data_IF_692721613472
#
_entry.id   IF_692721613472
#
_cell.length_a   1.000
_cell.length_b   1.000
_cell.length_c   1.000
_cell.angle_alpha   90.00
_cell.angle_beta   90.00
_cell.angle_gamma   90.00
#
_symmetry.space_group_name_H-M   'P 1'
#
loop_
_entity.id
_entity.type
_entity.pdbx_description
1 polymer ?
#
# COMPACT_ATOMS: atom_id res chain seq x y z
N UNK A 1 35.68 -10.53 0.47
CA UNK A 1 34.36 -10.78 0.85
C UNK A 1 33.31 -9.50 0.69
N UNK A 2 33.94 -8.52 1.90
CA UNK A 2 33.30 -7.09 2.06
C UNK A 2 33.08 -6.94 0.46
N UNK A 3 32.77 -6.83 -0.58
CA UNK A 3 32.54 -6.55 -1.97
C UNK A 3 30.84 -7.22 -1.79
N UNK A 4 30.68 -8.38 -2.00
CA UNK A 4 30.16 -9.34 -2.36
C UNK A 4 28.70 -9.13 -0.88
N UNK A 5 28.73 -8.86 0.21
CA UNK A 5 28.01 -8.76 0.91
C UNK A 5 27.12 -7.58 0.56
N UNK A 6 27.97 -6.30 0.30
CA UNK A 6 27.11 -5.15 0.21
C UNK A 6 26.53 -5.02 -1.14
N UNK A 7 27.05 -6.00 -2.56
CA UNK A 7 26.24 -6.40 -3.31
C UNK A 7 25.08 -7.41 -2.93
N UNK A 8 24.73 -8.07 -2.05
CA UNK A 8 23.53 -8.68 -2.11
C UNK A 8 22.77 -8.00 -1.04
N UNK A 9 23.40 -7.05 0.16
CA UNK A 9 22.36 -6.08 0.35
C UNK A 9 21.79 -5.01 -0.75
N UNK A 10 22.66 -4.66 -1.57
CA UNK A 10 21.79 -3.33 -2.12
C UNK A 10 20.54 -4.56 -3.19
N UNK A 11 21.22 -5.90 -3.48
CA UNK A 11 20.00 -6.44 -4.59
C UNK A 11 18.94 -6.79 -3.53
N UNK A 12 18.81 -7.23 -2.35
CA UNK A 12 17.39 -7.47 -1.32
C UNK A 12 17.04 -5.99 -0.62
N UNK A 13 17.39 -4.82 -0.96
CA UNK A 13 16.88 -3.72 -0.89
C UNK A 13 16.83 -2.76 -1.99
N UNK A 14 16.77 -3.40 -3.29
CA UNK A 14 16.21 -2.99 -4.40
C UNK A 14 14.84 -3.64 -4.54
N UNK A 15 15.06 -5.15 -4.19
CA UNK A 15 13.89 -6.03 -4.71
C UNK A 15 13.01 -5.53 -3.54
N UNK A 16 13.40 -5.09 -2.30
CA UNK A 16 12.21 -4.77 -1.18
C UNK A 16 11.44 -3.41 -1.72
N UNK A 17 12.28 -2.27 -1.91
CA UNK A 17 11.46 -1.44 -2.92
C UNK A 17 10.83 -1.51 -4.19
N UNK A 18 11.41 -2.38 -4.86
CA UNK A 18 10.56 -2.66 -6.47
C UNK A 18 8.96 -3.91 -5.66
N UNK A 19 9.22 -4.52 -4.65
CA UNK A 19 8.00 -5.24 -3.88
C UNK A 19 7.07 -3.53 -3.49
N UNK A 20 7.64 -2.98 -2.42
CA UNK A 20 6.80 -1.76 -1.99
C UNK A 20 6.74 -0.73 -2.96
N UNK A 21 6.54 -0.66 -4.12
CA UNK A 21 6.26 0.33 -5.24
C UNK A 21 5.37 -0.37 -5.50
N UNK A 22 4.56 -1.50 -5.60
CA UNK A 22 3.57 -1.60 -6.27
C UNK A 22 1.85 -1.83 -4.90
N UNK A 23 2.57 -1.80 -3.98
CA UNK A 23 1.66 -1.30 -3.05
C UNK A 23 1.90 0.04 -2.93
N UNK A 24 0.69 0.80 -2.64
CA UNK A 24 0.25 2.59 -2.79
C UNK A 24 0.40 2.94 -0.84
N UNK A 25 1.84 2.84 -0.41
CA UNK A 25 2.21 3.32 0.91
C UNK A 25 2.18 4.80 1.02
N UNK A 26 2.24 5.86 -0.23
CA UNK A 26 1.53 7.02 0.00
C UNK A 26 0.05 7.25 0.61
N UNK A 27 -0.85 6.17 0.46
CA UNK A 27 -1.88 6.14 0.63
C UNK A 27 -1.96 6.58 2.30
N UNK A 28 -1.12 5.90 3.25
CA UNK A 28 -1.11 6.07 4.75
C UNK A 28 -1.42 7.71 5.11
N UNK A 29 -1.40 8.25 4.31
CA UNK A 29 -1.32 10.01 4.67
C UNK A 29 -1.26 10.73 3.63
N UNK A 30 -1.95 11.81 3.96
CA UNK A 30 -2.10 13.25 2.56
C UNK A 30 -0.95 13.84 2.88
N UNK A 31 -1.03 15.30 1.72
CA UNK A 31 0.58 15.88 1.99
C UNK A 31 0.43 16.55 3.12
N UNK A 32 -0.33 16.91 4.20
CA UNK A 32 -0.46 17.37 5.35
C UNK A 32 0.20 16.54 6.35
N UNK A 33 0.42 15.33 5.99
CA UNK A 33 0.71 14.17 7.05
C UNK A 33 -0.30 14.04 8.38
N UNK A 34 -1.67 14.23 7.34
CA UNK A 34 -2.91 13.42 8.35
C UNK A 34 -3.00 12.30 7.62
N UNK A 35 -3.58 11.16 8.79
CA UNK A 35 -3.49 9.44 8.26
C UNK A 35 -5.18 9.56 7.41
N UNK A 36 -4.78 9.00 5.89
CA UNK A 36 -6.21 8.77 5.57
C UNK A 36 -7.20 7.56 5.50
N UNK A 37 -8.32 7.60 5.38
CA UNK A 37 -9.24 6.70 5.85
C UNK A 37 -9.85 5.66 4.67
N UNK A 38 -10.45 4.78 5.08
CA UNK A 38 -11.51 3.93 4.08
C UNK A 38 -12.26 3.68 4.95
N UNK A 39 -13.38 3.37 4.10
CA UNK A 39 -14.63 2.78 5.07
C UNK A 39 -14.58 1.28 5.63
N UNK A 40 -15.42 1.37 6.72
CA UNK A 40 -15.64 -0.01 7.70
C UNK A 40 -16.30 -0.34 6.72
N UNK A 41 -16.51 -1.90 6.50
CA UNK A 41 -17.29 -2.76 5.81
C UNK A 41 -17.82 -4.09 6.76
N UNK A 42 -19.21 -4.40 6.27
CA UNK A 42 -19.69 -5.38 7.37
C UNK A 42 -19.10 -6.92 6.89
N UNK A 43 -19.74 -8.09 7.32
CA UNK A 43 -19.03 -9.36 6.71
C UNK A 43 -19.69 -9.29 5.32
N UNK A 44 -20.57 -8.64 4.66
CA UNK A 44 -20.94 -8.83 3.12
C UNK A 44 -20.07 -7.86 2.48
N UNK A 45 -19.35 -6.93 2.84
CA UNK A 45 -18.91 -6.01 1.98
C UNK A 45 -19.12 -4.84 2.22
N UNK A 46 -20.31 -4.15 2.81
CA UNK A 46 -21.03 -3.14 2.21
C UNK A 46 -20.70 -1.98 3.53
N UNK A 47 -20.40 -0.73 2.97
CA UNK A 47 -20.03 0.09 3.63
C UNK A 47 -21.23 0.32 4.92
N UNK A 48 -20.56 0.81 6.38
CA UNK A 48 -21.44 0.16 7.64
C UNK A 48 -21.90 1.91 7.70
N UNK A 49 -23.47 2.42 8.36
CA UNK A 49 -24.03 3.52 7.74
C UNK A 49 -23.62 4.14 9.43
N UNK A 50 -22.90 5.37 9.61
CA UNK A 50 -22.94 6.19 11.16
C UNK A 50 -22.40 7.38 10.59
N UNK A 51 -23.62 8.35 11.18
CA UNK A 51 -24.20 9.08 11.13
C UNK A 51 -22.78 10.44 11.68
N UNK A 52 -22.57 9.69 12.71
CA UNK A 52 -21.13 10.61 13.57
C UNK A 52 -20.05 10.75 12.38
N UNK A 53 -20.04 10.40 11.46
CA UNK A 53 -19.23 10.43 10.01
C UNK A 53 -19.60 11.68 9.23
N UNK A 54 -18.85 12.23 8.56
CA UNK A 54 -18.65 13.29 7.77
C UNK A 54 -19.70 12.46 6.40
N UNK A 55 -19.53 11.62 5.95
CA UNK A 55 -19.81 10.83 5.04
C UNK A 55 -21.36 9.74 5.28
N UNK A 56 -21.19 9.99 6.66
CA UNK A 56 -22.93 9.02 7.30
C UNK A 56 -21.98 7.45 7.08
N UNK A 57 -20.95 7.11 6.39
CA UNK A 57 -20.58 5.71 6.91
C UNK A 57 -19.10 5.83 7.72
N UNK A 58 -19.10 4.42 8.80
CA UNK A 58 -18.00 4.36 9.62
C UNK A 58 -16.92 4.80 8.36
N UNK A 59 -15.69 5.19 9.21
CA UNK A 59 -14.43 5.61 8.37
C UNK A 59 -13.59 5.04 9.55
N UNK A 60 -12.58 4.21 8.71
CA UNK A 60 -11.49 3.97 9.69
C UNK A 60 -10.17 4.16 9.09
N UNK A 61 -8.95 4.91 10.12
CA UNK A 61 -7.77 4.86 9.67
C UNK A 61 -6.84 3.61 8.84
N UNK A 62 -6.79 4.18 7.79
CA UNK A 62 -5.77 3.14 6.98
C UNK A 62 -4.05 2.71 7.59
N UNK A 63 -4.14 1.20 7.63
CA UNK A 63 -2.63 0.55 8.15
C UNK A 63 -2.32 -0.26 6.99
N UNK A 64 -0.98 -0.15 7.22
CA UNK A 64 -0.38 -1.50 6.66
C UNK A 64 -1.47 -2.62 6.11
N UNK A 65 -1.36 -3.23 7.14
CA UNK A 65 -2.18 -4.43 6.60
C UNK A 65 -3.48 -4.34 5.34
N UNK A 66 -4.32 -3.05 5.42
CA UNK A 66 -5.14 -2.45 4.56
C UNK A 66 -4.24 -2.43 2.80
N UNK A 67 -3.24 -1.85 2.87
CA UNK A 67 -2.66 -1.49 1.89
C UNK A 67 -2.38 -2.90 1.22
N UNK A 68 -1.55 -3.89 1.97
CA UNK A 68 -1.01 -5.11 1.44
C UNK A 68 -1.62 -5.91 1.34
N UNK A 69 -2.76 -6.05 1.89
CA UNK A 69 -4.04 -7.39 1.71
C UNK A 69 -4.60 -7.29 1.07
N UNK A 70 -4.81 -8.19 0.33
CA UNK A 70 -5.73 -8.94 -1.20
C UNK A 70 -7.55 -8.35 -0.80
N UNK A 71 -7.62 -8.65 0.44
CA UNK A 71 -9.02 -8.52 1.04
C UNK A 71 -9.42 -6.92 0.60
N UNK A 72 -8.85 -5.87 0.81
CA UNK A 72 -9.04 -4.00 -0.02
C UNK A 72 -8.59 -4.06 -1.10
N UNK A 73 -8.46 -5.04 -2.01
CA UNK A 73 -8.13 -4.50 -3.16
C UNK A 73 -9.53 -3.80 -3.90
N UNK A 74 -9.61 -2.38 -4.69
CA UNK A 74 -10.13 -1.80 -5.07
C UNK A 74 -11.33 -0.70 -4.50
N UNK A 75 -10.28 -0.94 -2.97
CA UNK A 75 -11.42 -0.12 -1.84
C UNK A 75 -10.75 1.45 -2.03
N UNK A 76 -11.99 2.15 -1.83
CA UNK A 76 -12.00 3.53 -1.87
C UNK A 76 -10.61 4.51 -0.89
N UNK A 77 -10.41 4.96 -1.16
CA UNK A 77 -9.27 5.34 -0.06
C UNK A 77 -9.46 6.99 0.20
N UNK A 78 -10.23 7.27 1.10
CA UNK A 78 -10.80 8.70 1.56
C UNK A 78 -10.24 9.93 1.85
N UNK A 79 -10.75 11.01 0.79
CA UNK A 79 -9.66 12.76 1.25
C UNK A 79 -10.27 13.23 2.65
N UNK A 80 -9.20 13.93 3.13
CA UNK A 80 -9.63 14.56 4.17
C UNK A 80 -10.07 15.34 3.62
N UNK A 81 -11.12 15.59 4.81
CA UNK A 81 -12.38 16.41 4.79
C UNK A 81 -11.91 17.72 5.56
N UNK A 82 -11.86 19.37 4.78
CA UNK A 82 -11.50 20.30 5.91
C UNK A 82 -13.11 20.62 6.96
N UNK A 83 -12.29 20.87 8.26
CA UNK A 83 -13.48 21.36 8.84
C UNK A 83 -14.16 22.68 8.93
N UNK A 84 -15.33 22.75 8.31
CA UNK A 84 -16.38 24.52 8.29
C UNK A 84 -17.42 23.82 7.98
N UNK A 85 -18.77 24.61 8.44
CA UNK A 85 -20.24 24.69 8.06
C UNK A 85 -20.66 25.33 6.85
N UNK A 86 -19.65 26.30 6.23
CA UNK A 86 -20.30 27.46 5.00
C UNK A 86 -20.00 26.78 3.94
N UNK A 87 -20.55 27.23 2.89
CA UNK A 87 -21.32 26.40 1.37
C UNK A 87 -19.55 27.00 1.14
N UNK A 88 -18.65 27.17 0.64
CA UNK A 88 -17.21 27.04 0.14
C UNK A 88 -16.79 25.61 0.44
N UNK A 89 -16.30 25.88 1.91
CA UNK A 89 -16.13 24.73 2.69
C UNK A 89 -16.47 23.47 2.07
N UNK A 90 -18.11 23.36 2.09
CA UNK A 90 -18.80 22.03 1.61
C UNK A 90 -18.73 21.75 0.30
N UNK A 91 -18.48 22.63 -0.64
CA UNK A 91 -17.98 22.89 -2.46
C UNK A 91 -16.89 22.32 -2.14
N UNK A 92 -15.81 22.89 -1.40
CA UNK A 92 -14.51 21.80 -1.42
C UNK A 92 -14.48 20.37 -1.42
N UNK A 93 -14.82 20.50 -0.22
CA UNK A 93 -14.80 18.86 0.66
C UNK A 93 -15.39 18.05 -0.71
N UNK A 94 -16.65 18.77 -1.02
CA UNK A 94 -17.61 17.45 -2.42
C UNK A 94 -16.60 17.56 -3.61
N UNK A 95 -16.04 18.54 -3.81
CA UNK A 95 -15.25 18.35 -5.47
C UNK A 95 -13.87 17.92 -4.70
N UNK A 96 -13.55 17.43 -3.86
CA UNK A 96 -11.93 16.98 -3.44
C UNK A 96 -12.71 15.21 -3.43
N UNK A 97 -14.45 14.92 -2.75
CA UNK A 97 -14.24 13.76 -3.41
C UNK A 97 -14.73 13.15 -4.18
N UNK A 98 -15.35 14.08 -4.54
CA UNK A 98 -15.89 13.66 -6.05
C UNK A 98 -14.83 13.45 -7.18
N UNK A 99 -13.64 14.14 -7.30
CA UNK A 99 -12.12 13.57 -7.87
C UNK A 99 -11.40 12.82 -7.47
N UNK A 100 -11.79 12.63 -6.29
CA UNK A 100 -10.53 11.22 -5.36
C UNK A 100 -11.28 9.79 -6.05
N UNK A 101 -10.27 9.39 -6.80
CA UNK A 101 -9.94 8.27 -7.90
C UNK A 101 -9.26 6.90 -7.30
N UNK A 102 -8.39 7.32 -5.88
CA UNK A 102 -7.03 6.71 -5.17
C UNK A 102 -8.55 5.85 -4.32
N UNK A 103 -7.77 4.43 -4.97
CA UNK A 103 -7.95 3.07 -4.89
C UNK A 103 -6.84 2.14 -4.22
N UNK A 104 -6.93 1.22 -3.18
CA UNK A 104 -6.42 0.21 -2.71
C UNK A 104 -5.87 -0.43 -3.45
N UNK A 105 -4.33 -0.83 -4.15
CA UNK A 105 -4.06 -1.75 -4.98
C UNK A 105 -4.08 -3.64 -4.16
N UNK A 106 -3.56 -3.41 -2.76
CA UNK A 106 -4.16 -4.48 -1.86
C UNK A 106 -3.54 -5.91 -2.68
N UNK A 107 -2.99 -5.98 -3.41
CA UNK A 107 -1.87 -7.39 -4.16
C UNK A 107 -0.71 -7.34 -4.55
N UNK A 108 0.33 -8.25 -4.55
CA UNK A 108 1.16 -8.46 -5.14
C UNK A 108 0.97 -10.06 -5.89
N UNK A 109 0.10 -9.94 -6.71
CA UNK A 109 -0.58 -11.22 -7.66
C UNK A 109 0.40 -11.74 -8.56
N UNK A 110 0.00 -13.01 -8.86
CA UNK A 110 0.69 -13.97 -9.91
C UNK A 110 1.73 -13.19 -11.05
N UNK A 111 0.49 -12.13 -11.36
CA UNK A 111 0.92 -11.16 -12.78
C UNK A 111 2.03 -10.20 -12.11
N UNK A 112 1.87 -9.47 -11.05
CA UNK A 112 2.91 -8.50 -10.25
C UNK A 112 4.33 -9.37 -10.27
N UNK A 113 4.00 -10.20 -9.54
CA UNK A 113 5.35 -11.47 -9.39
C UNK A 113 5.87 -11.90 -10.25
N UNK A 114 5.30 -12.25 -11.67
CA UNK A 114 5.74 -12.40 -12.94
C UNK A 114 6.36 -11.18 -13.65
N UNK A 115 5.83 -9.77 -13.49
CA UNK A 115 6.72 -8.97 -14.12
C UNK A 115 7.63 -8.80 -13.21
N UNK A 116 7.90 -8.88 -11.80
CA UNK A 116 8.73 -8.43 -11.01
C UNK A 116 10.05 -9.34 -11.19
N UNK A 117 9.69 -10.26 -11.35
CA UNK A 117 10.33 -11.56 -11.64
C UNK A 117 10.73 -12.17 -12.77
N UNK A 118 10.43 -11.32 -14.15
CA UNK A 118 10.77 -10.90 -15.19
C UNK A 118 12.16 -9.88 -15.18
N UNK A 119 11.69 -8.41 -14.45
CA UNK A 119 12.60 -7.45 -14.17
C UNK A 119 14.19 -7.86 -13.39
N UNK A 120 14.12 -8.60 -12.36
CA UNK A 120 15.29 -9.22 -11.38
C UNK A 120 15.47 -10.54 -12.24
N UNK A 121 16.94 -10.61 -12.25
CA UNK A 121 16.98 -12.33 -11.60
C UNK A 121 17.09 -13.02 -10.39
N UNK A 122 16.35 -13.41 -10.25
CA UNK A 122 15.74 -14.15 -8.91
C UNK A 122 17.04 -15.26 -8.54
N UNK A 123 17.69 -14.73 -7.53
CA UNK A 123 19.16 -16.16 -7.47
C UNK A 123 18.71 -16.88 -6.04
N UNK A 124 18.40 -17.99 -5.88
CA UNK A 124 18.14 -18.68 -5.40
C UNK A 124 19.76 -19.20 -4.76
N UNK A 125 19.20 -19.42 -3.46
CA UNK A 125 20.60 -19.91 -2.40
C UNK A 125 19.98 -21.75 -2.64
N UNK A 126 21.94 -22.10 -3.43
CA UNK A 126 22.12 -23.36 -3.31
C UNK A 126 22.59 -23.54 -2.31
N UNK A 127 21.79 -24.68 -1.71
CA UNK A 127 23.03 -25.08 -0.34
C UNK A 127 24.29 -25.75 -0.89
N UNK A 128 25.22 -24.93 0.38
CA UNK A 128 26.87 -25.51 -0.10
C UNK A 128 27.01 -27.22 0.35
N UNK A 129 27.62 -27.25 -1.31
CA UNK A 129 27.54 -28.70 -1.55
C UNK A 129 28.87 -28.95 -0.80
N UNK A 130 29.10 -30.02 -0.28
CA UNK A 130 29.98 -30.79 0.81
C UNK A 130 31.95 -31.05 0.44
N UNK A 131 32.07 -30.49 -0.92
CA UNK A 131 33.00 -30.18 -1.50
C UNK A 131 32.76 -29.02 -1.33
N UNK A 132 33.95 -28.61 -0.12
CA UNK A 132 34.45 -27.50 0.34
C UNK A 132 35.45 -26.32 -0.64
N UNK A 133 35.07 -25.45 -1.00
CA UNK A 133 35.96 -24.49 -1.18
C UNK A 133 36.77 -23.47 -0.11
N UNK A 134 37.90 -24.14 0.15
CA UNK A 134 38.28 -23.42 1.28
C UNK A 134 38.67 -22.27 0.52
N UNK A 135 38.56 -21.14 0.72
CA UNK A 135 38.96 -19.87 0.74
C UNK A 135 40.67 -19.48 1.38
N UNK A 136 41.76 -19.87 0.36
CA UNK A 136 42.95 -18.80 0.52
C UNK A 136 42.83 -17.84 0.12
#
# INVERSE_FOLDING_TARGET
MEKTRIQINNLRDYAELAQASYFYFDFLKDSNNIPRKIYELDSKNDKIKDEKYPRGYKEIEITLEHIVNQKYYNHEVLVNLEKGDDIFTKMKNEAKDSFNLDKLNGEFSEIQAKNFAKRYKIKFHQANTLSGFSAT
#
